data_IF_703470910048
#
_entry.id   IF_703470910048
#
_cell.length_a   1.000
_cell.length_b   1.000
_cell.length_c   1.000
_cell.angle_alpha   90.00
_cell.angle_beta   90.00
_cell.angle_gamma   90.00
#
_symmetry.space_group_name_H-M   'P 1'
#
loop_
_entity.id
_entity.type
_entity.pdbx_description
1 polymer ?
#
# COMPACT_ATOMS: atom_id res chain seq x y z
N UNK A 1 -15.25 6.73 4.95
CA UNK A 1 -14.76 8.25 3.51
C UNK A 1 -14.22 7.18 2.89
N UNK A 2 -15.11 7.95 1.54
CA UNK A 2 -14.25 6.96 0.49
C UNK A 2 -12.96 7.48 -0.01
N UNK A 3 -12.50 6.08 -0.15
CA UNK A 3 -10.83 6.26 -0.18
C UNK A 3 -10.45 6.93 -1.75
N UNK A 4 -9.73 8.03 -1.52
CA UNK A 4 -9.37 8.66 -3.17
C UNK A 4 -7.74 8.34 -2.80
N UNK A 5 -7.56 7.32 -3.99
CA UNK A 5 -6.29 6.96 -4.76
C UNK A 5 -6.03 7.87 -6.24
N UNK A 6 -5.05 8.14 -5.73
CA UNK A 6 -4.09 9.90 -6.61
C UNK A 6 -3.61 8.76 -7.92
N UNK A 7 -2.97 7.81 -7.89
CA UNK A 7 -1.96 7.45 -9.52
C UNK A 7 -3.24 7.17 -9.84
N UNK A 8 -3.30 7.13 -11.48
CA UNK A 8 -4.36 6.61 -12.31
C UNK A 8 -3.92 5.34 -13.15
N UNK A 9 -4.31 4.54 -13.39
CA UNK A 9 -3.69 3.40 -14.24
C UNK A 9 -4.09 4.01 -15.33
N UNK A 10 -2.64 4.24 -16.51
CA UNK A 10 -2.54 4.26 -17.53
C UNK A 10 -2.46 3.24 -18.18
N UNK A 11 -1.11 2.21 -18.26
CA UNK A 11 -1.47 1.00 -18.95
C UNK A 11 -0.93 -0.34 -18.49
N UNK A 12 -1.56 -1.36 -18.57
CA UNK A 12 -1.20 -2.81 -17.65
C UNK A 12 -1.02 -3.77 -19.17
N UNK A 13 0.36 -4.23 -18.90
CA UNK A 13 0.51 -5.24 -19.58
C UNK A 13 1.28 -6.58 -18.91
N UNK A 14 0.74 -7.91 -19.73
CA UNK A 14 1.31 -9.49 -19.01
C UNK A 14 2.33 -9.50 -19.39
N UNK A 15 3.32 -9.80 -18.52
CA UNK A 15 4.76 -10.28 -18.57
C UNK A 15 4.68 -12.13 -18.99
N UNK A 16 6.07 -12.38 -18.61
CA UNK A 16 5.76 -14.12 -18.07
C UNK A 16 4.34 -13.78 -17.35
N UNK A 17 3.58 -15.22 -17.23
CA UNK A 17 2.71 -15.59 -16.08
C UNK A 17 3.82 -15.68 -14.78
N UNK A 18 3.03 -15.50 -13.82
CA UNK A 18 1.76 -14.41 -13.79
C UNK A 18 2.45 -12.69 -13.22
N UNK A 19 2.87 -12.02 -13.78
CA UNK A 19 3.84 -10.90 -13.60
C UNK A 19 3.10 -10.08 -14.77
N UNK A 20 2.73 -9.23 -14.27
CA UNK A 20 2.03 -7.37 -14.75
C UNK A 20 3.03 -6.27 -15.19
N UNK A 21 3.20 -5.80 -15.78
CA UNK A 21 3.78 -4.39 -16.32
C UNK A 21 2.51 -3.11 -15.72
N UNK A 22 2.85 -2.66 -15.28
CA UNK A 22 1.81 -1.10 -15.20
C UNK A 22 2.27 0.35 -15.05
N UNK A 23 1.60 0.95 -15.80
CA UNK A 23 1.77 2.11 -15.70
C UNK A 23 1.33 3.32 -15.57
N UNK A 24 1.50 4.23 -14.52
CA UNK A 24 0.94 4.98 -13.86
C UNK A 24 1.07 6.46 -14.67
N UNK A 25 0.30 7.57 -14.15
CA UNK A 25 -0.02 9.03 -13.89
C UNK A 25 1.09 9.50 -13.47
N UNK A 26 1.79 9.08 -12.44
CA UNK A 26 2.63 9.85 -11.63
C UNK A 26 4.05 9.26 -12.72
N UNK A 27 4.14 9.12 -13.73
CA UNK A 27 5.09 8.29 -14.86
C UNK A 27 5.85 7.55 -14.46
N UNK A 28 5.39 6.58 -13.03
CA UNK A 28 5.94 5.56 -12.85
C UNK A 28 5.76 4.19 -13.43
N UNK A 29 6.78 3.24 -13.71
CA UNK A 29 6.43 2.13 -14.05
C UNK A 29 6.84 0.65 -13.17
N UNK A 30 5.88 -0.02 -12.81
CA UNK A 30 6.19 -1.15 -11.57
C UNK A 30 5.58 -2.25 -11.99
N UNK A 31 6.65 -3.41 -11.86
CA UNK A 31 6.26 -4.86 -12.10
C UNK A 31 5.98 -5.50 -11.08
N UNK A 32 4.56 -5.97 -11.20
CA UNK A 32 4.29 -6.93 -10.00
C UNK A 32 3.84 -8.36 -10.57
N UNK A 33 4.08 -9.27 -9.32
CA UNK A 33 3.61 -10.64 -9.27
C UNK A 33 2.35 -10.78 -9.10
N UNK A 34 1.45 -11.50 -9.62
CA UNK A 34 -0.36 -11.64 -8.97
C UNK A 34 0.26 -13.11 -8.43
N UNK A 35 0.83 -13.93 -9.21
CA UNK A 35 0.61 -15.77 -8.82
C UNK A 35 0.49 -16.08 -7.70
N UNK A 36 0.61 -15.81 -6.24
CA UNK A 36 0.12 -15.88 -5.34
C UNK A 36 -1.65 -15.53 -4.44
N UNK A 37 -2.21 -14.46 -5.55
CA UNK A 37 -3.23 -13.84 -5.34
C UNK A 37 -4.17 -14.66 -6.35
N UNK A 38 -3.95 -14.76 -7.27
CA UNK A 38 -4.61 -15.78 -8.47
C UNK A 38 -5.14 -17.40 -7.47
N UNK A 39 -3.95 -17.91 -7.18
CA UNK A 39 -4.18 -18.70 -6.50
C UNK A 39 -4.67 -19.24 -5.18
N UNK A 40 -5.15 -17.97 -4.14
CA UNK A 40 -5.61 -17.77 -2.95
C UNK A 40 -7.35 -17.74 -3.06
N UNK A 41 -7.64 -17.34 -4.41
CA UNK A 41 -8.91 -16.95 -4.75
C UNK A 41 -9.58 -17.89 -5.94
N UNK A 42 -10.58 -18.77 -5.34
CA UNK A 42 -10.75 -20.19 -6.51
C UNK A 42 -11.56 -19.16 -7.71
N UNK A 43 -12.31 -18.33 -7.53
CA UNK A 43 -13.35 -17.41 -8.67
C UNK A 43 -12.50 -17.08 -9.18
N UNK A 44 -10.87 -16.80 -9.21
CA UNK A 44 -9.66 -16.00 -10.08
C UNK A 44 -9.03 -17.11 -10.81
N UNK A 45 -9.24 -18.98 -10.80
CA UNK A 45 -8.78 -19.81 -11.42
C UNK A 45 -8.84 -20.07 -12.72
N UNK A 46 -9.32 -19.04 -13.52
CA UNK A 46 -9.86 -19.10 -15.12
C UNK A 46 -8.64 -18.42 -15.29
N UNK A 47 -7.94 -17.05 -14.99
CA UNK A 47 -6.84 -16.66 -15.07
C UNK A 47 -5.68 -17.31 -14.84
N UNK A 48 -5.34 -18.41 -14.39
CA UNK A 48 -4.32 -19.46 -14.47
C UNK A 48 -3.85 -19.62 -15.61
N UNK A 49 -4.44 -20.00 -16.74
CA UNK A 49 -4.69 -20.41 -17.97
C UNK A 49 -3.81 -19.26 -18.28
N UNK A 50 -2.33 -19.17 -19.42
CA UNK A 50 -1.99 -18.40 -19.71
C UNK A 50 -2.14 -17.66 -20.86
N UNK A 51 -3.13 -17.88 -21.70
CA UNK A 51 -3.97 -17.31 -22.80
C UNK A 51 -4.97 -16.54 -22.21
N UNK A 52 -5.74 -16.92 -20.87
CA UNK A 52 -6.35 -16.13 -20.37
C UNK A 52 -5.84 -14.74 -20.12
N UNK A 53 -4.59 -15.12 -19.31
CA UNK A 53 -3.73 -14.45 -18.45
C UNK A 53 -2.91 -13.10 -19.22
N UNK A 54 -2.74 -13.45 -20.79
CA UNK A 54 -2.53 -12.44 -21.66
C UNK A 54 -3.52 -11.50 -22.04
N UNK A 55 -4.80 -11.57 -21.69
CA UNK A 55 -5.74 -10.87 -21.74
C UNK A 55 -6.07 -9.53 -21.00
N UNK A 56 -5.37 -9.21 -19.95
CA UNK A 56 -5.18 -8.50 -19.18
C UNK A 56 -5.23 -6.99 -19.86
N UNK A 57 -6.48 -6.06 -19.29
CA UNK A 57 -6.44 -4.97 -19.81
C UNK A 57 -7.46 -4.31 -18.72
N UNK A 58 -7.20 -2.20 -18.85
CA UNK A 58 -8.01 -1.90 -17.58
C UNK A 58 -9.12 -1.89 -17.72
N UNK A 59 -10.36 -2.00 -16.69
CA UNK A 59 -11.64 -1.58 -16.68
C UNK A 59 -12.12 -0.23 -17.37
N UNK A 60 -12.99 -0.10 -17.99
CA UNK A 60 -14.02 1.02 -18.72
C UNK A 60 -13.78 2.19 -17.45
N UNK A 61 -13.32 1.90 -16.64
CA UNK A 61 -13.52 3.34 -15.49
C UNK A 61 -12.36 3.42 -15.10
N UNK A 62 -11.03 2.79 -15.66
CA UNK A 62 -9.52 3.14 -15.41
C UNK A 62 -9.18 2.70 -13.83
N UNK A 63 -10.42 2.08 -13.42
CA UNK A 63 -9.86 1.78 -11.66
C UNK A 63 -9.68 0.57 -11.35
N UNK A 64 -9.62 -0.29 -12.43
CA UNK A 64 -9.80 -1.91 -12.16
C UNK A 64 -8.52 -2.05 -13.48
N UNK A 65 -7.76 -3.62 -12.75
CA UNK A 65 -7.08 -4.46 -14.28
C UNK A 65 -7.63 -5.53 -14.63
N UNK A 66 -8.11 -5.99 -15.60
CA UNK A 66 -9.17 -6.61 -15.31
C UNK A 66 -9.03 -8.32 -16.94
N UNK A 67 -9.53 -9.10 -16.59
CA UNK A 67 -9.64 -10.21 -17.62
C UNK A 67 -10.95 -10.63 -18.20
N UNK A 68 -11.74 -11.13 -16.88
CA UNK A 68 -13.11 -11.23 -17.06
C UNK A 68 -14.54 -9.93 -16.35
N UNK A 69 -14.43 -10.01 -14.96
CA UNK A 69 -14.55 -8.69 -14.40
C UNK A 69 -14.14 -8.15 -13.28
N UNK A 70 -13.55 -6.83 -13.73
CA UNK A 70 -13.29 -6.08 -12.58
C UNK A 70 -12.24 -6.59 -11.21
N UNK A 71 -11.53 -7.56 -11.54
CA UNK A 71 -10.67 -8.41 -10.36
C UNK A 71 -9.80 -7.92 -9.61
N UNK A 72 -8.82 -6.96 -10.15
CA UNK A 72 -8.50 -6.06 -8.63
C UNK A 72 -8.25 -4.68 -9.21
N UNK A 73 -8.28 -3.83 -8.05
CA UNK A 73 -8.34 -2.50 -7.90
C UNK A 73 -7.05 -2.12 -8.20
N UNK A 74 -6.73 -0.96 -9.23
CA UNK A 74 -6.06 -0.64 -9.23
C UNK A 74 -4.90 -0.13 -8.36
N UNK A 75 -5.73 0.52 -6.86
CA UNK A 75 -5.20 0.76 -5.88
C UNK A 75 -4.47 -0.13 -5.13
N UNK A 76 -5.00 -1.57 -5.04
CA UNK A 76 -4.57 -2.61 -4.71
C UNK A 76 -3.45 -3.14 -5.23
N UNK A 77 -3.06 -3.23 -6.56
CA UNK A 77 -2.11 -3.51 -7.25
C UNK A 77 -1.07 -2.31 -7.58
N UNK A 78 -1.25 -1.12 -6.92
CA UNK A 78 0.10 -0.24 -7.22
C UNK A 78 0.69 -0.56 -5.76
N UNK A 79 -0.28 -1.09 -4.57
CA UNK A 79 0.48 -1.35 -3.05
C UNK A 79 1.26 -2.14 -3.29
N UNK A 80 0.54 -3.58 -3.99
CA UNK A 80 1.46 -4.98 -4.05
C UNK A 80 2.86 -4.55 -4.97
N UNK A 81 2.80 -3.71 -6.21
CA UNK A 81 4.06 -3.73 -7.00
C UNK A 81 5.26 -2.63 -5.54
N UNK A 82 4.50 -1.54 -4.98
CA UNK A 82 5.61 -0.91 -4.18
C UNK A 82 6.10 -1.60 -3.00
N UNK A 83 5.19 -2.93 -2.72
CA UNK A 83 5.97 -3.79 -1.70
C UNK A 83 6.55 -4.41 -2.09
N UNK A 84 6.66 -5.63 -3.47
CA UNK A 84 7.36 -6.41 -3.81
C UNK A 84 8.93 -6.07 -4.32
N UNK A 85 8.59 -4.09 -4.40
CA UNK A 85 9.73 -3.59 -5.02
C UNK A 85 10.56 -3.14 -3.14
N UNK A 86 10.06 -3.70 -2.24
CA UNK A 86 10.92 -2.87 -1.05
C UNK A 86 11.00 -2.10 -0.72
N UNK A 87 9.36 -1.22 -1.56
CA UNK A 87 9.04 0.13 -0.89
C UNK A 87 7.94 -0.41 -0.12
N UNK A 88 7.95 1.41 0.76
CA UNK A 88 6.60 1.51 1.89
C UNK A 88 4.79 1.87 0.73
N UNK A 89 4.23 0.91 0.53
CA UNK A 89 2.57 1.61 0.00
C UNK A 89 2.19 2.38 0.76
N UNK A 90 1.01 2.77 0.29
CA UNK A 90 -0.10 3.72 0.84
C UNK A 90 -0.43 2.59 1.83
N UNK A 91 -1.02 1.53 1.40
CA UNK A 91 -1.93 0.77 2.30
C UNK A 91 -1.17 0.34 3.80
N UNK A 92 0.43 -0.11 3.53
CA UNK A 92 1.20 -0.41 4.86
C UNK A 92 1.07 1.18 5.64
N UNK A 93 1.10 2.48 5.25
CA UNK A 93 0.87 3.50 6.05
C UNK A 93 -0.75 3.78 6.33
N UNK A 94 -1.46 3.47 5.65
CA UNK A 94 -2.99 3.37 5.71
C UNK A 94 -3.54 2.21 7.04
N UNK A 95 -3.21 1.45 7.14
CA UNK A 95 -3.16 -0.11 8.10
C UNK A 95 -2.43 0.48 9.08
N UNK A 96 -1.27 1.19 9.45
CA UNK A 96 -0.37 1.83 10.27
C UNK A 96 -0.94 2.46 11.20
N UNK A 97 -1.93 3.83 10.62
CA UNK A 97 -2.84 4.70 10.90
C UNK A 97 -4.36 3.97 11.18
N UNK A 98 -4.62 3.26 11.08
CA UNK A 98 -6.26 2.29 11.21
C UNK A 98 -6.12 1.57 12.82
N UNK A 99 -5.14 0.93 12.64
CA UNK A 99 -4.60 -0.05 13.79
C UNK A 99 -4.28 0.78 15.08
N UNK A 100 -3.99 2.35 15.13
CA UNK A 100 -3.52 2.69 16.08
C UNK A 100 -4.60 3.95 15.94
N UNK A 101 -5.43 3.60 15.19
CA UNK A 101 -7.19 4.87 15.63
C UNK A 101 -6.35 6.79 15.17
N UNK A 102 -5.64 6.45 14.18
CA UNK A 102 -4.80 7.82 13.79
C UNK A 102 -5.88 8.73 13.28
N UNK A 103 -6.26 9.57 12.90
CA UNK A 103 -7.05 10.60 12.00
C UNK A 103 -5.83 10.87 11.56
N UNK A 104 -6.20 11.98 10.08
CA UNK A 104 -5.14 12.50 9.45
C UNK A 104 -4.30 13.76 10.31
N UNK A 105 -5.10 14.54 11.83
CA UNK A 105 -4.13 15.33 12.66
C UNK A 105 -3.56 14.44 14.00
N UNK A 106 -3.81 13.46 14.06
CA UNK A 106 -3.21 12.74 15.21
C UNK A 106 -2.22 11.36 14.41
N UNK A 107 -1.88 11.40 13.28
CA UNK A 107 -0.76 11.24 12.54
C UNK A 107 -0.37 12.01 12.56
N UNK A 108 -0.43 13.44 11.89
CA UNK A 108 0.75 14.33 11.66
C UNK A 108 1.37 14.92 12.65
N UNK A 109 0.84 14.48 14.12
CA UNK A 109 1.48 15.12 15.61
C UNK A 109 2.34 13.86 15.68
N UNK A 110 1.94 12.58 15.90
CA UNK A 110 2.13 11.62 15.93
C UNK A 110 3.90 11.22 15.58
N UNK A 111 4.16 12.26 13.71
CA UNK A 111 4.99 11.90 12.69
C UNK A 111 6.25 12.84 12.94
N UNK A 112 5.37 14.35 13.62
CA UNK A 112 6.05 15.91 13.54
C UNK A 112 5.69 16.32 11.92
N UNK A 113 4.80 15.68 11.37
CA UNK A 113 4.82 16.34 9.72
C UNK A 113 3.30 17.02 9.47
N UNK A 114 2.98 18.05 8.67
CA UNK A 114 1.89 18.31 7.96
C UNK A 114 0.86 16.81 7.61
N UNK A 115 0.08 17.94 7.93
CA UNK A 115 -1.79 17.26 7.72
C UNK A 115 -1.56 16.84 6.14
N UNK A 116 -1.57 17.56 5.78
CA UNK A 116 -1.09 17.59 4.28
C UNK A 116 -0.02 16.43 3.98
N UNK A 117 0.64 16.08 4.61
CA UNK A 117 1.87 14.73 4.00
C UNK A 117 1.31 13.70 3.97
N UNK A 118 0.60 13.59 5.64
CA UNK A 118 0.06 12.72 5.85
C UNK A 118 -1.07 11.99 4.85
N UNK A 119 -1.68 12.98 4.24
CA UNK A 119 -2.98 12.87 3.40
C UNK A 119 -2.10 12.22 1.90
N UNK A 120 -1.15 13.01 1.62
CA UNK A 120 -0.39 12.74 0.07
C UNK A 120 0.51 11.33 0.49
N UNK A 121 0.65 10.90 1.59
CA UNK A 121 1.32 9.61 1.87
C UNK A 121 0.28 8.50 1.68
N UNK A 122 -0.89 8.23 2.70
CA UNK A 122 -2.27 7.50 2.57
C UNK A 122 -3.13 7.82 1.39
N UNK A 123 -2.89 8.47 0.12
CA UNK A 123 -3.73 8.64 -0.63
C UNK A 123 -2.46 8.23 -2.30
N UNK A 124 -1.20 7.77 -1.84
CA UNK A 124 -0.44 7.15 -2.87
C UNK A 124 -0.16 8.74 -4.02
N UNK A 125 -0.50 9.73 -3.14
CA UNK A 125 0.14 11.47 -4.06
C UNK A 125 1.65 11.54 -4.09
N UNK A 126 2.24 10.98 -3.00
CA UNK A 126 3.72 11.07 -2.85
C UNK A 126 4.49 10.04 -2.44
N UNK A 127 5.29 9.18 -3.20
CA UNK A 127 6.27 7.98 -2.64
C UNK A 127 6.09 8.57 -0.78
N UNK A 128 6.45 7.04 -0.27
CA UNK A 128 6.55 7.30 1.24
C UNK A 128 7.83 6.74 1.42
N UNK A 129 9.01 7.70 2.34
CA UNK A 129 10.74 7.83 2.54
C UNK A 129 10.56 6.55 3.35
N UNK A 130 11.95 5.88 3.11
CA UNK A 130 11.90 4.98 4.23
C UNK A 130 12.28 5.63 5.88
N UNK A 131 12.75 7.14 5.24
CA UNK A 131 12.60 7.55 7.09
C UNK A 131 11.23 7.56 7.84
N UNK A 132 9.84 8.12 7.07
CA UNK A 132 8.83 8.05 7.59
C UNK A 132 8.01 6.71 8.05
N UNK A 133 8.33 5.37 7.27
CA UNK A 133 7.85 4.36 7.86
C UNK A 133 8.67 3.65 8.92
N UNK A 134 9.88 4.23 9.16
CA UNK A 134 10.60 3.99 10.21
C UNK A 134 10.19 4.73 11.24
N UNK A 135 9.72 5.88 11.24
CA UNK A 135 8.71 6.76 12.24
C UNK A 135 7.86 6.29 12.76
N UNK A 136 6.79 5.26 11.75
CA UNK A 136 5.64 5.26 12.15
C UNK A 136 5.63 3.49 12.93
N UNK A 137 6.79 2.97 12.50
CA UNK A 137 7.23 1.64 13.16
C UNK A 137 7.91 2.72 15.11
N UNK A 138 8.97 3.13 15.12
CA UNK A 138 9.37 3.91 16.11
C UNK A 138 7.72 4.36 17.31
N UNK A 139 7.12 5.13 16.52
CA UNK A 139 6.16 6.02 17.27
C UNK A 139 5.29 4.81 17.66
N UNK A 140 5.06 3.59 16.63
CA UNK A 140 4.21 2.55 17.50
C UNK A 140 5.00 1.99 18.37
N UNK A 141 6.43 1.60 18.49
CA UNK A 141 7.33 0.74 19.72
C UNK A 141 7.41 1.66 20.72
N UNK A 142 7.22 3.02 21.02
CA UNK A 142 7.05 4.12 22.30
C UNK A 142 6.16 4.73 22.61
N UNK A 143 4.86 4.57 21.64
CA UNK A 143 3.31 5.24 22.27
C UNK A 143 3.59 6.38 23.06
N UNK A 144 4.37 7.05 22.71
CA UNK A 144 4.41 8.73 23.84
C UNK A 144 3.20 9.18 24.28
N UNK A 145 3.27 9.37 25.46
CA UNK A 145 2.25 9.81 25.78
C UNK A 145 2.82 11.95 25.30
N UNK A 146 1.37 12.21 25.14
CA UNK A 146 1.16 13.45 24.23
C UNK A 146 2.47 14.25 25.38
N UNK A 147 3.20 15.40 24.25
CA UNK A 147 4.10 15.78 24.68
C UNK A 147 5.26 15.63 25.33
N UNK A 148 5.46 14.25 24.83
CA UNK A 148 7.41 13.93 25.50
C UNK A 148 7.85 12.89 24.25
N UNK A 149 8.97 13.48 24.22
CA UNK A 149 9.60 12.60 23.04
C UNK A 149 10.59 11.39 23.16
N UNK A 150 10.44 9.99 22.90
CA UNK A 150 11.22 9.53 23.47
C UNK A 150 12.59 9.49 23.27
N UNK A 151 13.27 9.36 24.28
CA UNK A 151 15.09 9.22 24.00
C UNK A 151 15.43 7.81 24.04
N UNK A 152 14.83 7.06 23.98
CA UNK A 152 15.08 5.46 24.21
C UNK A 152 14.00 4.76 23.62
N UNK A 153 14.10 3.60 23.44
CA UNK A 153 13.03 2.13 22.52
C UNK A 153 12.86 1.90 24.41
N UNK A 154 11.43 1.76 24.37
CA UNK A 154 11.58 0.57 25.60
C UNK A 154 12.05 -0.77 25.51
N UNK A 155 12.79 -1.67 26.70
CA UNK A 155 12.94 -2.85 25.93
C UNK A 155 12.59 -3.69 25.85
N UNK A 156 12.64 -5.00 25.73
CA UNK A 156 12.19 -6.22 24.85
C UNK A 156 10.83 -6.76 25.96
N UNK A 157 11.08 -6.39 27.61
CA UNK A 157 9.99 -6.66 28.78
C UNK A 157 9.37 -5.55 28.81
N UNK A 158 10.29 -4.64 28.33
CA UNK A 158 8.65 -3.42 28.81
C UNK A 158 7.68 -3.50 27.42
N UNK A 159 7.94 -3.69 26.26
CA UNK A 159 7.38 -3.79 24.69
C UNK A 159 6.83 -5.05 25.20
N UNK A 160 6.90 -6.36 25.50
CA UNK A 160 5.79 -7.11 25.73
C UNK A 160 5.05 -7.25 26.63
N UNK A 161 5.18 -6.31 27.78
CA UNK A 161 4.17 -6.13 28.54
C UNK A 161 2.87 -4.98 28.45
N UNK A 162 3.65 -4.29 27.47
CA UNK A 162 2.81 -3.15 27.21
C UNK A 162 1.41 -3.68 25.84
N UNK A 163 1.92 -4.87 25.39
CA UNK A 163 1.53 -5.00 24.11
C UNK A 163 0.35 -7.37 24.73
N UNK A 164 0.37 -7.16 25.81
CA UNK A 164 0.44 -8.55 26.48
C UNK A 164 -1.14 -8.37 26.67
#
# INVERSE_FOLDING_TARGET
MTEYFFPKLQAVEALAPYRLRTIWSTGEVLEVDIDGVLRKIPGLAPILDPKVFARVHIGEWGHSIEWLDEEFGADNVYAWAKEQAGMVSHEMFGEWMHRNDLSLTTAAEALGISRRMVSYYRTAHKAIPRAIWLACLGWEATRPKAKTLPRALPTAREYAAAHA
#
